data_IF_927840347896
#
_entry.id   IF_927840347896
#
_cell.length_a   1.000
_cell.length_b   1.000
_cell.length_c   1.000
_cell.angle_alpha   90.00
_cell.angle_beta   90.00
_cell.angle_gamma   90.00
#
_symmetry.space_group_name_H-M   'P 1'
#
loop_
_entity.id
_entity.type
_entity.pdbx_description
1 polymer ?
#
# COMPACT_ATOMS: atom_id res chain seq x y z
N UNK A 1 -22.69 3.13 -14.57
CA UNK A 1 -21.70 2.49 -13.71
C UNK A 1 -21.18 4.01 -13.64
N UNK A 2 -20.47 3.92 -11.73
CA UNK A 2 -19.99 4.97 -11.29
C UNK A 2 -18.86 4.62 -11.19
N UNK A 3 -17.91 5.96 -11.93
CA UNK A 3 -16.61 5.46 -12.58
C UNK A 3 -15.66 5.17 -10.94
N UNK A 4 -15.80 5.60 -10.13
CA UNK A 4 -15.09 6.22 -8.67
C UNK A 4 -15.73 4.43 -8.02
N UNK A 5 -16.57 3.77 -7.80
CA UNK A 5 -16.85 2.31 -7.54
C UNK A 5 -16.40 1.51 -8.25
N UNK A 6 -16.30 1.53 -9.80
CA UNK A 6 -15.28 0.43 -10.27
C UNK A 6 -13.49 0.78 -9.89
N UNK A 7 -13.49 1.83 -10.40
CA UNK A 7 -12.08 2.01 -9.46
C UNK A 7 -11.28 1.03 -8.29
N UNK A 8 -12.89 1.48 -7.72
CA UNK A 8 -12.31 1.02 -6.20
C UNK A 8 -12.14 -0.41 -5.92
N UNK A 9 -13.46 -1.09 -6.70
CA UNK A 9 -13.22 -2.77 -6.80
C UNK A 9 -11.82 -3.23 -7.53
N UNK A 10 -11.36 -2.56 -8.64
CA UNK A 10 -10.99 -2.76 -9.62
C UNK A 10 -9.12 -2.81 -8.91
N UNK A 11 -9.39 -1.97 -8.35
CA UNK A 11 -7.45 -1.52 -8.00
C UNK A 11 -7.56 -1.22 -6.47
N UNK A 12 -8.56 -0.38 -5.95
CA UNK A 12 -8.29 0.12 -4.62
C UNK A 12 -8.02 -1.12 -3.13
N UNK A 13 -9.18 -1.65 -3.55
CA UNK A 13 -9.75 -2.86 -2.69
C UNK A 13 -8.57 -3.73 -2.26
N UNK A 14 -8.16 -4.37 -3.76
CA UNK A 14 -7.34 -5.18 -3.85
C UNK A 14 -5.83 -5.11 -3.38
N UNK A 15 -5.57 -3.69 -3.39
CA UNK A 15 -3.94 -3.45 -3.09
C UNK A 15 -4.24 -3.41 -1.98
N UNK A 16 -5.42 -2.79 -1.21
CA UNK A 16 -5.69 -2.50 0.57
C UNK A 16 -5.47 -4.34 1.06
N UNK A 17 -6.09 -4.87 0.46
CA UNK A 17 -5.94 -6.16 0.95
C UNK A 17 -4.68 -7.10 0.75
N UNK A 18 -3.59 -6.58 -0.38
CA UNK A 18 -1.98 -7.16 -0.02
C UNK A 18 -1.26 -6.37 0.83
N UNK A 19 -1.89 -4.78 1.38
CA UNK A 19 -1.20 -3.95 2.22
C UNK A 19 -1.27 -4.80 3.39
N UNK A 20 -2.38 -4.77 4.13
CA UNK A 20 -3.12 -5.44 5.19
C UNK A 20 -2.82 -7.26 5.47
N UNK A 21 -1.92 -7.23 4.48
CA UNK A 21 -1.18 -8.90 4.54
C UNK A 21 0.16 -8.58 5.55
N UNK A 22 0.71 -7.81 5.52
CA UNK A 22 1.94 -7.20 5.69
C UNK A 22 2.26 -6.94 7.41
N UNK A 23 2.55 -7.98 7.82
CA UNK A 23 2.64 -7.41 9.58
C UNK A 23 3.57 -6.69 9.65
N UNK A 24 3.33 -5.27 9.49
CA UNK A 24 3.79 -4.15 9.46
C UNK A 24 3.89 -3.63 10.87
N UNK A 25 4.14 -4.40 11.97
CA UNK A 25 4.09 -3.94 13.73
C UNK A 25 4.90 -2.50 13.66
N UNK A 26 4.33 -1.30 14.36
CA UNK A 26 5.31 -0.43 14.44
C UNK A 26 6.23 -0.52 15.66
N UNK A 27 7.07 0.30 15.83
CA UNK A 27 8.62 0.00 16.29
C UNK A 27 8.65 -0.34 17.90
N UNK A 28 7.42 0.50 18.47
CA UNK A 28 6.99 0.08 19.43
C UNK A 28 6.72 -1.46 19.98
N UNK A 29 6.14 -2.15 18.97
CA UNK A 29 5.81 -3.35 19.33
C UNK A 29 6.31 -4.71 18.65
N UNK A 30 7.63 -4.25 17.38
CA UNK A 30 8.49 -5.25 17.12
C UNK A 30 9.90 -3.89 17.54
N UNK A 31 10.96 -4.75 18.25
CA UNK A 31 12.25 -4.34 18.36
C UNK A 31 13.04 -4.56 17.18
N UNK A 32 12.89 -5.42 16.70
CA UNK A 32 13.97 -5.59 15.07
C UNK A 32 13.00 -5.63 14.21
N UNK A 33 11.79 -4.43 13.83
CA UNK A 33 11.34 -4.20 12.67
C UNK A 33 12.61 -3.75 11.58
N UNK A 34 13.33 -3.00 11.55
CA UNK A 34 14.06 -2.78 10.44
C UNK A 34 14.60 -3.74 10.05
N UNK A 35 14.67 -4.98 10.54
CA UNK A 35 15.68 -6.35 9.89
C UNK A 35 14.48 -7.42 9.29
N UNK A 36 13.28 -7.19 10.07
CA UNK A 36 12.17 -7.77 9.91
C UNK A 36 11.56 -6.95 8.55
N UNK A 37 12.06 -5.83 8.12
CA UNK A 37 11.17 -5.30 6.59
C UNK A 37 9.97 -4.83 6.15
N UNK A 38 9.04 -5.02 7.38
CA UNK A 38 7.89 -5.47 7.13
C UNK A 38 7.01 -3.49 6.48
N UNK A 39 8.00 -2.88 7.21
CA UNK A 39 7.12 -1.35 7.18
C UNK A 39 7.94 -0.77 5.78
N UNK A 40 8.97 -1.26 5.69
CA UNK A 40 9.61 -1.04 3.86
C UNK A 40 8.96 -1.62 2.93
N UNK A 41 8.45 -2.57 2.98
CA UNK A 41 7.54 -3.81 2.50
C UNK A 41 6.30 -2.72 2.11
N UNK A 42 5.29 -2.26 2.68
CA UNK A 42 4.16 -1.79 2.95
C UNK A 42 4.01 -0.48 2.33
N UNK A 43 5.20 0.24 2.81
CA UNK A 43 5.31 1.94 2.24
C UNK A 43 5.68 1.41 0.85
N UNK A 44 6.81 0.60 0.32
CA UNK A 44 7.03 0.28 -0.92
C UNK A 44 5.52 -0.10 -2.22
N UNK A 45 4.93 -0.85 -0.98
CA UNK A 45 3.37 -1.56 -2.24
C UNK A 45 2.61 -0.21 -2.53
N UNK A 46 2.36 0.96 -1.29
CA UNK A 46 1.56 1.59 -1.27
C UNK A 46 2.50 3.09 -2.51
N UNK A 47 3.30 3.17 -2.30
CA UNK A 47 4.35 4.20 -3.07
C UNK A 47 4.01 3.43 -4.58
N UNK A 48 4.08 2.61 -4.66
CA UNK A 48 4.03 1.42 -6.54
C UNK A 48 2.16 2.02 -6.66
N UNK A 49 1.61 1.28 -5.43
CA UNK A 49 -0.02 1.87 -5.94
C UNK A 49 0.20 3.47 -7.13
N UNK A 50 0.12 3.98 -5.52
CA UNK A 50 0.48 5.40 -6.29
C UNK A 50 0.68 6.09 -7.51
N UNK A 51 2.00 5.83 -7.46
CA UNK A 51 2.89 5.74 -8.72
C UNK A 51 2.37 5.36 -10.22
N UNK A 52 1.64 4.14 -10.19
CA UNK A 52 1.00 3.57 -11.15
C UNK A 52 -0.42 4.20 -11.54
N UNK A 53 -1.01 4.82 -10.36
CA UNK A 53 -2.08 5.67 -10.22
C UNK A 53 -1.91 6.98 -10.39
N UNK A 54 -1.35 7.84 -10.64
CA UNK A 54 -0.58 9.44 -10.77
C UNK A 54 -1.37 9.98 -11.25
N UNK A 55 -1.69 10.85 -11.34
CA UNK A 55 -1.76 12.26 -12.71
C UNK A 55 -0.99 12.00 -13.37
N UNK A 56 -1.20 12.58 -14.50
CA UNK A 56 -0.15 13.39 -15.34
C UNK A 56 0.21 14.34 -14.87
N UNK A 57 1.85 14.68 -14.96
CA UNK A 57 2.35 15.23 -14.25
C UNK A 57 3.09 15.30 -13.08
N UNK A 58 2.57 14.76 -12.29
CA UNK A 58 2.79 14.06 -10.37
C UNK A 58 4.05 13.20 -11.17
N UNK A 59 5.21 13.50 -9.87
CA UNK A 59 6.59 12.73 -9.99
C UNK A 59 6.73 13.16 -8.45
#
# INVERSE_FOLDING_TARGET
MNTIAKLWDDSIVPALIEYIRIPAKSPHFDRDWQAHGHIDEAARLAAQWCERHALRGMQ
#
